data_IF_754062574599
#
_entry.id   IF_754062574599
#
_cell.length_a   1.000
_cell.length_b   1.000
_cell.length_c   1.000
_cell.angle_alpha   90.00
_cell.angle_beta   90.00
_cell.angle_gamma   90.00
#
_symmetry.space_group_name_H-M   'P 1'
#
loop_
_entity.id
_entity.type
_entity.pdbx_description
1 polymer ?
#
# COMPACT_ATOMS: atom_id res chain seq x y z
N UNK A 1 -8.05 -36.12 -1.46
CA UNK A 1 -7.59 -34.82 -1.84
C UNK A 1 -7.34 -34.22 -0.31
N UNK A 2 -6.47 -34.71 0.62
CA UNK A 2 -5.51 -33.70 1.78
C UNK A 2 -5.60 -32.26 1.51
N UNK A 3 -5.95 -31.38 2.09
CA UNK A 3 -5.49 -29.99 2.03
C UNK A 3 -4.76 -30.24 3.28
N UNK A 4 -3.62 -30.92 3.41
CA UNK A 4 -2.53 -30.80 4.59
C UNK A 4 -1.76 -29.10 4.22
N UNK A 5 -2.84 -28.49 5.00
CA UNK A 5 -2.63 -27.11 5.39
C UNK A 5 -1.22 -27.39 6.45
N UNK A 6 0.01 -27.12 5.60
CA UNK A 6 1.35 -27.09 6.54
C UNK A 6 1.17 -26.13 7.38
N UNK A 7 1.19 -25.60 8.77
CA UNK A 7 1.00 -24.66 9.49
C UNK A 7 2.03 -23.91 9.25
N UNK A 8 1.70 -22.44 8.93
CA UNK A 8 2.40 -21.33 8.68
C UNK A 8 3.42 -21.16 10.41
N UNK A 9 4.51 -21.05 10.14
CA UNK A 9 5.69 -20.66 10.58
C UNK A 9 5.41 -19.40 11.81
N UNK A 10 5.73 -19.38 13.05
CA UNK A 10 5.42 -18.07 13.94
C UNK A 10 6.18 -17.02 13.28
N UNK A 11 7.32 -17.38 12.60
CA UNK A 11 7.70 -16.29 11.62
C UNK A 11 7.36 -15.79 10.42
N UNK A 12 7.10 -16.39 9.91
CA UNK A 12 6.14 -16.04 8.74
C UNK A 12 4.73 -16.04 9.27
N UNK A 13 4.18 -16.21 10.01
CA UNK A 13 2.77 -15.69 10.17
C UNK A 13 3.24 -14.15 11.00
N UNK A 14 4.17 -14.12 11.87
CA UNK A 14 4.45 -12.35 12.64
C UNK A 14 4.96 -11.54 11.31
N UNK A 15 5.36 -12.11 10.11
CA UNK A 15 5.50 -11.34 9.09
C UNK A 15 4.83 -10.72 8.28
N UNK A 16 3.67 -11.54 8.10
CA UNK A 16 2.17 -11.78 7.47
C UNK A 16 1.59 -10.76 8.50
N UNK A 17 1.51 -10.70 9.52
CA UNK A 17 0.77 -9.68 10.41
C UNK A 17 1.49 -8.21 11.10
N UNK A 18 3.09 -8.24 10.93
CA UNK A 18 3.50 -6.97 10.50
C UNK A 18 3.23 -6.16 9.21
N UNK A 19 3.36 -6.78 8.20
CA UNK A 19 2.61 -6.56 7.01
C UNK A 19 1.71 -5.71 6.73
N UNK A 20 0.75 -6.89 7.43
CA UNK A 20 -1.17 -6.70 7.46
C UNK A 20 -1.23 -5.40 8.48
N UNK A 21 -0.82 -5.14 9.40
CA UNK A 21 -0.91 -3.49 10.30
C UNK A 21 -0.52 -2.77 10.11
N UNK A 22 0.99 -2.71 8.79
CA UNK A 22 1.19 -1.94 8.15
C UNK A 22 0.56 -1.02 6.81
N UNK A 23 -0.13 -1.88 5.88
CA UNK A 23 -1.03 -1.43 5.16
C UNK A 23 -2.35 -1.20 5.95
N UNK A 24 -3.17 -1.82 6.92
CA UNK A 24 -4.18 -1.42 7.61
C UNK A 24 -4.04 0.16 8.17
N UNK A 25 -2.97 0.45 8.93
CA UNK A 25 -2.48 1.90 9.49
C UNK A 25 -2.33 2.83 8.30
N UNK A 26 -1.56 2.42 7.41
CA UNK A 26 -1.39 3.38 6.32
C UNK A 26 -3.24 3.80 5.48
N UNK A 27 -3.87 2.90 5.58
CA UNK A 27 -4.90 2.53 4.84
C UNK A 27 -6.29 3.83 5.98
N UNK A 28 -5.94 3.46 6.77
CA UNK A 28 -6.83 4.21 8.58
C UNK A 28 -6.14 5.57 8.35
N UNK A 29 -5.08 5.72 7.92
CA UNK A 29 -4.53 7.25 8.04
C UNK A 29 -4.84 7.89 6.82
N UNK A 30 -4.53 7.50 5.46
CA UNK A 30 -5.05 7.83 4.31
C UNK A 30 -6.57 8.30 4.30
N UNK A 31 -7.48 7.56 4.95
CA UNK A 31 -8.84 7.93 4.77
C UNK A 31 -9.01 8.80 5.77
N UNK A 32 -8.60 8.59 6.87
CA UNK A 32 -8.82 9.96 7.96
C UNK A 32 -8.30 11.48 7.35
N UNK A 33 -6.94 11.72 6.60
CA UNK A 33 -6.96 12.59 5.86
C UNK A 33 -7.43 13.34 5.04
N UNK A 34 -8.31 12.39 4.71
CA UNK A 34 -9.42 12.61 3.39
C UNK A 34 -10.55 13.13 3.97
N UNK A 35 -11.68 12.04 4.98
CA UNK A 35 -12.46 11.89 5.20
C UNK A 35 -12.51 12.79 6.24
N UNK A 36 -11.81 13.08 7.43
CA UNK A 36 -11.98 14.14 8.60
C UNK A 36 -11.15 14.90 8.68
N UNK A 37 -10.13 14.59 7.99
CA UNK A 37 -9.09 16.28 7.82
C UNK A 37 -9.74 17.56 6.69
N UNK A 38 -10.82 16.57 5.69
CA UNK A 38 -10.75 17.62 4.28
C UNK A 38 -9.68 17.68 3.19
N UNK A 39 -9.09 16.64 3.28
CA UNK A 39 -7.82 16.95 2.40
C UNK A 39 -7.88 16.49 0.86
N UNK A 40 -7.95 17.17 -0.10
CA UNK A 40 -8.21 16.28 -1.46
C UNK A 40 -7.02 15.26 -1.90
N UNK A 41 -6.73 14.53 -1.80
CA UNK A 41 -5.76 13.62 -2.48
C UNK A 41 -5.05 14.02 -4.01
N UNK A 42 -4.12 14.56 -4.34
CA UNK A 42 -3.36 14.39 -5.51
C UNK A 42 -3.75 13.32 -5.73
N UNK A 43 -3.26 13.49 -7.66
CA UNK A 43 -3.52 12.47 -8.54
C UNK A 43 -2.62 11.09 -8.14
N UNK A 44 -1.48 11.38 -8.15
CA UNK A 44 -0.54 10.25 -7.26
C UNK A 44 -0.63 9.77 -5.98
N UNK A 45 -1.61 10.26 -5.22
CA UNK A 45 -1.49 9.73 -3.97
C UNK A 45 -2.93 8.76 -4.12
N UNK A 46 -4.04 9.64 -4.59
CA UNK A 46 -4.99 8.31 -5.34
C UNK A 46 -4.56 6.59 -6.05
N UNK A 47 -3.18 7.26 -6.95
CA UNK A 47 -2.87 5.91 -7.30
C UNK A 47 -2.23 4.89 -6.07
N UNK A 48 -1.55 5.52 -5.22
CA UNK A 48 -0.74 5.02 -3.97
C UNK A 48 -1.72 4.55 -3.38
N UNK A 49 -3.28 4.92 -3.44
CA UNK A 49 -4.07 4.24 -2.10
C UNK A 49 -4.62 3.06 -3.00
N UNK A 50 -4.86 2.68 -4.38
CA UNK A 50 -5.21 1.47 -4.94
C UNK A 50 -4.18 -0.04 -4.56
N UNK A 51 -2.92 -0.08 -4.24
CA UNK A 51 -2.23 -1.15 -3.62
C UNK A 51 -2.47 -1.49 -2.30
N UNK A 52 -1.89 -0.02 -1.68
CA UNK A 52 -2.43 0.00 -0.54
C UNK A 52 -3.39 -0.67 0.10
N UNK A 53 -4.75 -0.25 -0.05
CA UNK A 53 -5.82 -0.33 0.31
C UNK A 53 -6.83 -2.08 -0.18
N UNK A 54 -5.46 -2.37 -1.79
CA UNK A 54 -5.72 -4.16 -1.46
C UNK A 54 -4.97 -4.85 -0.82
N UNK A 55 -3.59 -4.22 -0.43
CA UNK A 55 -2.87 -4.86 0.56
C UNK A 55 -3.32 -5.26 1.70
N UNK A 56 -4.35 -4.14 2.40
CA UNK A 56 -4.96 -4.24 3.51
C UNK A 56 -5.62 -5.33 3.65
N UNK A 57 -6.70 -5.66 2.32
CA UNK A 57 -7.39 -7.08 2.44
C UNK A 57 -7.03 -8.25 2.43
N UNK A 58 -5.71 -8.00 1.61
CA UNK A 58 -5.32 -9.41 0.61
C UNK A 58 -4.11 -10.07 1.64
N UNK A 59 -3.80 -9.31 2.35
CA UNK A 59 -2.79 -9.99 3.77
C UNK A 59 -3.73 -10.17 4.90
N UNK A 60 -4.64 -9.69 5.19
CA UNK A 60 -5.85 -9.70 6.24
C UNK A 60 -6.80 -11.35 6.22
N UNK A 61 -7.13 -11.15 5.02
CA UNK A 61 -7.53 -12.77 3.95
C UNK A 61 -6.39 -13.77 4.52
N UNK A 62 -5.45 -13.42 4.20
CA UNK A 62 -4.06 -14.43 4.41
C UNK A 62 -3.39 -14.79 5.66
N UNK A 63 -3.45 -13.94 6.66
CA UNK A 63 -3.80 -13.86 8.15
C UNK A 63 -4.76 -14.83 8.61
N UNK A 64 -6.18 -14.83 8.62
CA UNK A 64 -6.98 -15.85 8.60
C UNK A 64 -7.12 -17.62 8.10
N UNK A 65 -6.43 -17.47 7.10
CA UNK A 65 -6.66 -18.38 6.21
C UNK A 65 -5.09 -19.11 6.19
N UNK A 66 -4.36 -18.41 7.07
CA UNK A 66 -2.82 -19.17 7.31
C UNK A 66 -2.64 -19.52 5.73
N UNK A 67 -2.40 -18.53 4.89
CA UNK A 67 -1.93 -18.75 3.56
C UNK A 67 -0.86 -18.10 2.99
N UNK A 68 0.60 -18.56 2.97
CA UNK A 68 1.85 -17.76 2.97
C UNK A 68 1.64 -17.66 1.22
N UNK A 69 1.00 -18.40 0.77
CA UNK A 69 1.05 -17.80 -0.96
C UNK A 69 0.77 -16.73 -1.62
N UNK A 70 0.11 -15.82 -0.71
CA UNK A 70 -0.64 -14.48 -0.58
C UNK A 70 0.96 -13.66 -1.24
N UNK A 71 2.01 -13.87 -0.65
CA UNK A 71 3.12 -13.38 -1.15
C UNK A 71 3.47 -13.17 -2.87
N UNK A 72 3.42 -14.26 -3.29
CA UNK A 72 2.86 -14.28 -4.84
C UNK A 72 2.72 -12.92 -5.43
N UNK A 73 1.84 -12.29 -5.05
CA UNK A 73 0.78 -11.76 -5.62
C UNK A 73 0.82 -10.37 -4.71
N UNK A 74 0.69 -10.42 -3.27
CA UNK A 74 1.32 -9.47 -2.45
C UNK A 74 2.41 -8.37 -2.68
N UNK A 75 3.66 -9.27 -3.06
CA UNK A 75 4.57 -8.65 -3.31
C UNK A 75 4.86 -7.98 -4.32
N UNK A 76 4.53 -8.23 -5.67
CA UNK A 76 4.80 -7.28 -6.88
C UNK A 76 3.96 -5.98 -6.47
N UNK A 77 2.62 -6.22 -5.99
CA UNK A 77 1.80 -5.18 -5.71
C UNK A 77 2.24 -3.89 -4.36
N UNK A 78 3.16 -4.86 -3.42
CA UNK A 78 3.60 -3.79 -2.50
C UNK A 78 4.44 -2.85 -3.51
N UNK A 79 5.78 -3.47 -4.24
CA UNK A 79 6.45 -2.96 -5.16
C UNK A 79 6.30 -1.53 -5.82
N UNK A 80 5.05 -1.56 -6.39
CA UNK A 80 4.39 -1.03 -7.52
C UNK A 80 4.20 0.37 -6.18
N UNK A 81 3.63 0.19 -5.25
CA UNK A 81 3.14 0.91 -3.59
C UNK A 81 4.55 2.05 -3.91
N UNK A 82 5.67 1.11 -3.39
CA UNK A 82 7.13 1.46 -3.02
C UNK A 82 7.93 2.02 -4.17
N UNK A 83 7.58 2.48 -5.64
CA UNK A 83 8.32 2.80 -6.72
C UNK A 83 7.27 4.29 -6.99
N UNK A 84 5.95 4.40 -6.31
CA UNK A 84 4.59 5.51 -6.28
C UNK A 84 5.44 6.27 -5.36
N UNK A 85 5.35 5.73 -3.90
CA UNK A 85 6.22 6.75 -3.08
C UNK A 85 7.39 7.10 -3.33
N UNK A 86 8.28 6.42 -3.85
CA UNK A 86 9.68 6.76 -4.23
C UNK A 86 9.47 8.05 -4.97
N UNK A 87 8.84 8.11 -6.13
CA UNK A 87 8.22 8.95 -7.17
C UNK A 87 8.06 10.45 -6.46
N UNK A 88 7.04 9.93 -5.95
CA UNK A 88 6.29 11.26 -5.36
C UNK A 88 7.60 12.05 -3.92
N UNK A 89 8.34 11.24 -3.22
CA UNK A 89 9.21 11.46 -2.65
C UNK A 89 10.04 12.44 -3.25
N UNK A 90 10.83 12.06 -4.34
CA UNK A 90 11.47 12.99 -5.45
C UNK A 90 10.81 14.02 -5.72
N UNK A 91 9.40 13.88 -5.74
CA UNK A 91 8.82 15.12 -6.22
C UNK A 91 8.75 16.09 -5.39
N UNK A 92 8.17 15.78 -4.21
CA UNK A 92 9.04 16.53 -2.52
C UNK A 92 9.72 17.42 -2.53
N UNK A 93 10.65 16.71 -2.76
CA UNK A 93 12.53 16.97 -2.64
C UNK A 93 12.74 18.05 -4.05
N UNK A 94 11.80 18.22 -4.90
CA UNK A 94 12.58 18.96 -5.86
C UNK A 94 13.20 18.35 -7.04
N UNK A 95 13.58 17.64 -7.05
CA UNK A 95 14.52 16.78 -8.05
C UNK A 95 13.88 16.45 -9.26
N UNK A 96 12.66 16.25 -9.22
CA UNK A 96 11.69 16.18 -10.18
C UNK A 96 11.38 17.70 -11.55
N UNK A 97 11.58 17.97 -12.47
CA UNK A 97 11.07 19.12 -13.09
C UNK A 97 9.23 19.81 -13.32
N UNK A 98 8.92 20.18 -13.01
CA UNK A 98 7.64 20.39 -13.38
C UNK A 98 6.58 20.24 -14.06
N UNK A 99 7.53 20.30 -15.47
CA UNK A 99 6.76 19.77 -16.96
C UNK A 99 6.65 18.05 -16.64
N UNK A 100 6.75 17.71 -16.53
CA UNK A 100 6.73 15.89 -15.91
C UNK A 100 5.88 15.40 -14.67
N UNK A 101 5.25 16.32 -14.25
CA UNK A 101 4.44 15.94 -12.98
C UNK A 101 2.92 15.69 -13.36
N UNK A 102 2.24 15.02 -13.17
CA UNK A 102 1.14 14.01 -13.41
C UNK A 102 -0.38 14.87 -13.49
N UNK A 103 0.40 16.16 -12.28
CA UNK A 103 -1.06 16.58 -11.52
C UNK A 103 -1.23 17.78 -11.87
N UNK A 104 -2.55 18.13 -11.58
CA UNK A 104 -2.84 19.33 -12.55
C UNK A 104 -2.60 20.90 -11.21
N UNK A 105 -2.34 21.61 -11.67
CA UNK A 105 -2.07 22.81 -11.18
C UNK A 105 -3.21 23.13 -9.64
N UNK A 106 -4.57 22.97 -9.07
CA UNK A 106 -5.19 23.10 -8.76
C UNK A 106 -4.47 21.82 -7.21
N UNK A 107 -4.31 20.91 -7.55
CA UNK A 107 -3.85 20.39 -6.20
C UNK A 107 -2.39 19.45 -6.69
N UNK A 108 -1.36 20.04 -5.84
CA UNK A 108 -0.12 19.45 -6.12
C UNK A 108 0.57 18.17 -5.82
N UNK A 109 1.29 17.66 -6.22
CA UNK A 109 1.78 15.94 -5.60
C UNK A 109 3.17 16.11 -5.02
N UNK A 110 3.28 18.04 -4.51
CA UNK A 110 4.44 18.24 -3.75
C UNK A 110 4.00 19.51 -2.49
#
# INVERSE_FOLDING_TARGET
>A
MSHDRAMVSSRQWGLLFVGWLLAVVSTVGSLFFSEVMDYVPCVLCWYQRIPMYALAVILGIALVTQDVNVVKYAQPLALIGVALAAFHCLLYLGYVPKGIQPCSQDIPCS
#
